data_IF_831324600747
#
_entry.id   IF_831324600747
#
_cell.length_a   1.000
_cell.length_b   1.000
_cell.length_c   1.000
_cell.angle_alpha   90.00
_cell.angle_beta   90.00
_cell.angle_gamma   90.00
#
_symmetry.space_group_name_H-M   'P 1'
#
loop_
_entity.id
_entity.type
_entity.pdbx_description
1 polymer ?
#
# COMPACT_ATOMS: atom_id res chain seq x y z
N UNK A 1 -6.98 -15.27 -11.22
CA UNK A 1 -7.84 -14.00 -10.58
C UNK A 1 -6.04 -13.15 -10.14
N UNK A 2 -6.43 -11.82 -9.54
CA UNK A 2 -5.93 -11.12 -9.48
C UNK A 2 -6.37 -10.46 -7.77
N UNK A 3 -6.69 -10.33 -6.89
CA UNK A 3 -6.96 -9.65 -5.30
C UNK A 3 -5.67 -8.38 -4.87
N UNK A 4 -6.68 -7.44 -4.65
CA UNK A 4 -5.73 -5.83 -4.44
C UNK A 4 -6.71 -5.64 -2.91
N UNK A 5 -5.91 -5.81 -1.59
CA UNK A 5 -6.60 -5.84 -0.34
C UNK A 5 -5.85 -4.62 0.21
N UNK A 6 -6.33 -3.24 0.36
CA UNK A 6 -5.82 -2.33 1.37
C UNK A 6 -6.49 -2.68 2.94
N UNK A 7 -5.25 -2.38 3.88
CA UNK A 7 -5.27 -2.02 5.34
C UNK A 7 -4.61 -1.19 5.72
N UNK A 8 -5.88 -0.35 5.05
CA UNK A 8 -5.88 1.14 6.36
C UNK A 8 -5.81 1.28 7.78
N UNK A 9 -5.76 1.81 8.51
CA UNK A 9 -5.65 2.18 10.21
C UNK A 9 -4.77 2.98 10.63
N UNK A 10 -4.86 3.57 11.78
CA UNK A 10 -4.02 4.67 12.81
C UNK A 10 -2.99 4.25 13.15
N UNK A 11 -2.00 5.14 13.10
CA UNK A 11 -0.54 4.73 13.88
C UNK A 11 -0.75 3.63 14.93
N UNK A 12 0.26 2.69 14.82
CA UNK A 12 0.39 1.82 15.83
C UNK A 12 -1.12 0.92 15.97
N UNK A 13 -2.33 0.80 15.38
CA UNK A 13 -2.93 -0.34 15.74
C UNK A 13 -3.22 -1.42 15.51
N UNK A 14 -1.53 -1.79 15.03
CA UNK A 14 -1.60 -3.38 14.79
C UNK A 14 -1.58 -3.34 13.43
N UNK A 15 -1.46 -2.57 12.24
CA UNK A 15 -1.97 -3.25 11.05
C UNK A 15 -0.73 -4.11 10.86
N UNK A 16 0.96 -3.90 10.75
CA UNK A 16 1.86 -4.80 10.18
C UNK A 16 1.77 -6.05 11.00
N UNK A 17 0.90 -5.88 11.81
CA UNK A 17 0.39 -7.65 12.76
C UNK A 17 -0.42 -8.43 12.21
N UNK A 18 -1.11 -7.47 11.15
CA UNK A 18 -2.17 -8.33 10.47
C UNK A 18 -1.55 -8.81 9.33
N UNK A 19 -1.30 -7.99 8.74
CA UNK A 19 -0.74 -8.16 7.38
C UNK A 19 0.35 -9.50 7.64
N UNK A 20 1.28 -9.18 8.39
CA UNK A 20 2.06 -10.54 8.69
C UNK A 20 1.59 -11.64 8.66
N UNK A 21 0.07 -12.00 9.49
CA UNK A 21 -0.45 -12.71 9.53
C UNK A 21 -1.30 -13.02 8.39
N UNK A 22 -1.93 -13.06 7.57
CA UNK A 22 -2.26 -12.71 6.60
C UNK A 22 -1.39 -13.10 5.22
N UNK A 23 -0.09 -12.67 4.91
CA UNK A 23 0.71 -12.93 4.39
C UNK A 23 1.32 -14.37 4.85
N UNK A 24 1.58 -15.24 5.87
CA UNK A 24 1.84 -16.11 6.38
C UNK A 24 0.51 -17.17 6.00
N UNK A 25 -0.30 -16.88 5.73
CA UNK A 25 -1.92 -18.10 5.67
C UNK A 25 -2.38 -17.45 4.17
N UNK A 26 -2.14 -16.88 3.23
CA UNK A 26 -2.68 -16.80 1.99
C UNK A 26 -1.30 -17.33 0.47
N UNK A 27 -1.91 -17.90 0.14
CA UNK A 27 -1.19 -18.31 -1.44
C UNK A 27 -0.79 -17.07 -1.92
N UNK A 28 0.40 -17.18 -2.48
CA UNK A 28 1.11 -16.21 -3.43
C UNK A 28 0.72 -14.78 -3.65
N UNK A 29 0.92 -14.19 -2.14
CA UNK A 29 0.31 -13.18 -1.41
C UNK A 29 1.93 -12.13 -1.25
N UNK A 30 1.91 -11.09 -1.91
CA UNK A 30 2.84 -10.42 -1.51
C UNK A 30 2.37 -8.71 -0.59
N UNK A 31 3.24 -7.88 -0.32
CA UNK A 31 3.06 -6.93 0.43
C UNK A 31 3.78 -5.92 -0.24
N UNK A 32 3.21 -4.43 -0.20
CA UNK A 32 3.70 -3.34 -0.08
C UNK A 32 3.46 -2.11 1.29
N UNK A 33 4.22 -2.11 1.34
CA UNK A 33 4.20 -1.37 2.99
C UNK A 33 3.99 0.59 2.45
N UNK A 34 3.15 1.40 2.77
CA UNK A 34 3.19 2.71 2.35
C UNK A 34 4.21 3.84 2.71
N UNK A 35 4.69 3.05 4.12
CA UNK A 35 6.20 3.67 4.95
C UNK A 35 7.65 3.46 3.93
N UNK A 36 7.66 2.45 3.23
CA UNK A 36 8.73 2.47 2.65
C UNK A 36 9.05 3.68 1.55
N UNK A 37 7.83 4.56 1.28
CA UNK A 37 7.72 5.52 -0.09
C UNK A 37 7.64 7.16 0.81
N UNK A 38 8.05 7.01 2.32
CA UNK A 38 8.59 7.83 2.75
C UNK A 38 9.92 8.62 1.60
N UNK A 39 9.80 10.13 1.56
CA UNK A 39 10.29 10.75 1.24
C UNK A 39 11.85 11.23 2.26
N UNK A 40 12.62 11.45 1.59
CA UNK A 40 13.96 11.70 2.46
C UNK A 40 13.79 12.68 3.21
N UNK A 41 14.31 12.28 4.77
CA UNK A 41 14.37 13.52 6.24
C UNK A 41 14.11 15.10 5.58
N UNK A 42 15.12 15.28 4.77
CA UNK A 42 15.46 16.56 4.61
C UNK A 42 14.13 17.20 3.50
N UNK A 43 13.71 16.23 2.70
CA UNK A 43 12.70 16.43 1.58
C UNK A 43 10.93 16.58 2.47
N UNK A 44 10.96 16.49 3.38
CA UNK A 44 9.43 16.87 4.74
C UNK A 44 9.37 17.69 4.94
N UNK A 45 8.60 18.56 5.00
CA UNK A 45 7.87 20.19 5.31
C UNK A 45 8.22 20.26 6.48
N UNK A 46 8.14 21.75 7.10
CA UNK A 46 8.64 21.87 8.35
C UNK A 46 7.38 22.73 8.77
N UNK A 47 6.32 22.18 9.73
CA UNK A 47 4.87 23.22 9.72
C UNK A 47 4.95 24.30 10.98
N UNK A 48 4.17 25.08 10.67
CA UNK A 48 4.73 26.81 11.67
C UNK A 48 4.62 26.49 13.27
N UNK A 49 4.83 25.20 13.74
CA UNK A 49 4.72 24.35 14.95
C UNK A 49 6.36 24.22 15.19
N UNK A 50 6.91 24.50 14.28
CA UNK A 50 8.04 23.85 13.85
C UNK A 50 8.60 22.11 13.46
N UNK A 51 7.60 21.57 13.34
CA UNK A 51 7.73 20.04 13.65
C UNK A 51 7.64 19.61 11.98
N UNK A 52 8.08 18.46 11.82
CA UNK A 52 8.14 17.66 10.72
C UNK A 52 6.65 17.03 10.11
N UNK A 53 6.39 17.47 9.02
CA UNK A 53 5.04 16.79 8.81
C UNK A 53 4.83 15.73 7.97
N UNK A 54 5.15 14.21 8.88
CA UNK A 54 4.96 12.95 8.52
C UNK A 54 3.89 12.52 8.39
N UNK A 55 2.98 13.39 8.51
CA UNK A 55 1.31 12.67 8.93
C UNK A 55 0.29 12.93 7.62
N UNK A 56 0.96 13.07 6.59
CA UNK A 56 0.31 14.03 5.35
C UNK A 56 0.94 13.40 3.92
N UNK A 57 0.03 13.22 3.22
CA UNK A 57 -0.29 12.85 1.80
C UNK A 57 1.57 13.40 0.94
N UNK A 58 2.18 14.44 0.87
CA UNK A 58 2.74 15.11 0.60
C UNK A 58 4.64 14.63 1.20
N UNK A 59 4.38 14.12 2.39
CA UNK A 59 5.40 13.50 2.93
C UNK A 59 6.05 12.34 2.06
N UNK A 60 4.83 11.23 1.31
CA UNK A 60 5.19 10.29 0.36
C UNK A 60 5.16 10.61 -0.60
N UNK A 61 5.88 9.46 -1.22
CA UNK A 61 6.26 9.42 -3.19
C UNK A 61 5.40 8.38 -3.46
N UNK A 62 3.91 9.26 -3.30
CA UNK A 62 2.76 7.97 -4.01
C UNK A 62 2.94 7.77 -5.27
N UNK A 63 3.14 8.34 -6.14
CA UNK A 63 3.32 8.20 -8.05
C UNK A 63 3.81 6.76 -8.01
N UNK A 64 5.43 7.01 -7.10
CA UNK A 64 6.48 5.80 -6.70
C UNK A 64 5.70 4.31 -6.16
N UNK A 65 4.82 4.36 -5.07
CA UNK A 65 3.93 3.46 -4.34
C UNK A 65 3.00 3.06 -5.86
N UNK A 66 2.27 4.22 -6.27
CA UNK A 66 1.53 3.83 -7.36
C UNK A 66 1.62 2.91 -8.68
N UNK A 67 3.39 3.32 -8.82
CA UNK A 67 3.73 2.23 -9.89
C UNK A 67 4.25 1.09 -9.85
N UNK A 68 5.01 0.90 -8.54
CA UNK A 68 4.77 -0.61 -7.69
C UNK A 68 3.28 -1.46 -7.78
N UNK A 69 2.74 -1.06 -7.33
CA UNK A 69 0.99 -1.63 -7.54
C UNK A 69 1.02 -1.85 -8.91
N UNK A 70 1.01 -1.07 -9.65
CA UNK A 70 0.67 -0.75 -11.41
C UNK A 70 1.77 -2.47 -11.71
N UNK A 71 3.06 -2.00 -11.14
CA UNK A 71 4.07 -3.40 -11.85
C UNK A 71 3.56 -4.77 -11.26
N UNK A 72 2.67 -4.82 -10.07
CA UNK A 72 2.76 -6.16 -9.44
C UNK A 72 1.47 -6.53 -10.60
N UNK A 73 0.16 -5.28 -10.24
CA UNK A 73 -1.20 -5.67 -11.38
C UNK A 73 -0.81 -6.23 -12.94
N UNK A 74 0.27 -5.61 -13.49
CA UNK A 74 0.74 -5.99 -14.64
C UNK A 74 0.90 -7.92 -14.96
N UNK A 75 2.21 -8.22 -13.70
CA UNK A 75 3.09 -9.55 -13.60
C UNK A 75 2.87 -9.66 -12.28
N UNK A 76 2.28 -10.21 -11.61
CA UNK A 76 2.25 -10.69 -10.21
C UNK A 76 3.28 -11.60 -10.14
N UNK A 77 3.65 -12.85 -10.76
CA UNK A 77 4.83 -13.57 -11.33
C UNK A 77 6.56 -13.00 -11.13
N UNK A 78 6.46 -11.63 -11.84
CA UNK A 78 7.65 -11.43 -12.22
C UNK A 78 7.88 -10.26 -10.95
N UNK A 79 7.16 -9.50 -10.74
CA UNK A 79 6.93 -9.09 -9.05
C UNK A 79 7.69 -9.58 -8.18
N UNK A 80 7.04 -11.01 -7.88
CA UNK A 80 6.80 -11.85 -6.71
C UNK A 80 8.26 -12.31 -6.77
N UNK A 81 9.14 -12.35 -8.14
CA UNK A 81 10.63 -12.82 -8.10
C UNK A 81 11.28 -11.95 -8.13
N UNK A 82 11.06 -10.69 -8.82
CA UNK A 82 11.77 -9.30 -7.95
C UNK A 82 12.22 -9.43 -7.13
N UNK A 83 11.30 -9.29 -6.08
CA UNK A 83 11.06 -8.85 -4.38
C UNK A 83 11.38 -10.28 -3.81
N UNK A 84 11.87 -11.79 -4.20
CA UNK A 84 12.41 -12.77 -3.24
C UNK A 84 11.10 -13.16 -2.94
N UNK A 85 10.13 -13.07 -3.31
CA UNK A 85 8.90 -14.23 -2.70
C UNK A 85 8.44 -15.21 -3.54
N UNK A 86 8.85 -16.11 -2.83
CA UNK A 86 8.51 -17.53 -3.26
C UNK A 86 6.75 -17.77 -3.49
N UNK A 87 6.52 -18.41 -5.04
CA UNK A 87 4.96 -18.68 -5.33
C UNK A 87 5.21 -20.22 -5.25
N UNK A 88 3.90 -20.37 -4.74
CA UNK A 88 3.41 -21.74 -4.84
C UNK A 88 2.98 -22.35 -6.34
N UNK A 89 3.64 -23.23 -6.99
CA UNK A 89 3.55 -23.82 -8.48
C UNK A 89 2.25 -24.04 -8.57
N UNK A 90 1.51 -24.98 -7.31
CA UNK A 90 0.31 -25.55 -7.05
C UNK A 90 -0.68 -25.13 -6.92
N UNK A 91 -0.48 -23.80 -6.37
CA UNK A 91 -1.72 -22.77 -5.81
C UNK A 91 -2.67 -22.33 -6.76
N UNK A 92 -4.24 -22.60 -6.29
CA UNK A 92 -5.24 -22.04 -7.59
C UNK A 92 -4.45 -20.73 -8.15
N UNK A 93 -4.59 -20.50 -9.25
CA UNK A 93 -3.91 -19.33 -10.35
C UNK A 93 -4.52 -17.76 -9.32
N UNK A 94 -3.99 -17.40 -8.03
CA UNK A 94 -5.16 -16.35 -8.00
C UNK A 94 -3.70 -15.87 -7.19
N UNK A 95 -3.39 -14.23 -7.36
CA UNK A 95 -2.01 -13.92 -6.66
C UNK A 95 -3.20 -12.69 -5.80
N UNK A 96 -2.18 -12.46 -4.55
CA UNK A 96 -2.77 -11.42 -3.55
C UNK A 96 -1.88 -9.98 -3.47
N UNK A 97 -2.23 -8.93 -3.21
CA UNK A 97 -1.72 -7.78 -2.82
C UNK A 97 -2.11 -7.54 -1.82
N UNK A 98 -1.34 -7.31 -0.88
CA UNK A 98 -1.85 -6.52 0.45
C UNK A 98 -0.97 -5.43 0.29
N UNK A 99 -1.79 -4.36 0.59
CA UNK A 99 -1.50 -2.74 0.75
C UNK A 99 -1.43 -2.26 1.55
N UNK A 100 -0.66 -1.95 2.86
CA UNK A 100 -0.70 -1.52 3.80
C UNK A 100 -0.15 0.00 4.19
N UNK A 101 -0.87 0.50 5.06
CA UNK A 101 -0.71 1.73 5.20
C UNK A 101 -1.59 3.13 5.78
N UNK A 102 -1.40 4.14 6.60
CA UNK A 102 -2.22 4.81 7.68
C UNK A 102 -2.64 5.81 6.45
N UNK A 103 -2.65 6.21 5.26
CA UNK A 103 -2.75 7.45 4.68
C UNK A 103 -3.51 7.04 3.14
N UNK A 104 -3.71 5.17 2.89
CA UNK A 104 -3.86 4.58 1.68
C UNK A 104 -5.31 5.53 1.30
N UNK A 105 -5.92 5.16 2.08
CA UNK A 105 -7.82 5.93 1.46
C UNK A 105 -7.86 7.25 1.41
N UNK A 106 -6.84 8.25 1.80
CA UNK A 106 -6.62 9.87 1.70
C UNK A 106 -6.47 9.97 -0.01
N UNK A 107 -5.48 8.85 -0.85
CA UNK A 107 -4.72 8.96 -1.45
C UNK A 107 -6.05 9.50 -2.82
N UNK A 108 -5.89 10.24 -3.53
CA UNK A 108 -6.62 10.20 -5.23
C UNK A 108 -6.10 9.58 -6.00
N UNK A 109 -6.52 8.76 -6.54
CA UNK A 109 -5.74 8.14 -7.96
C UNK A 109 -5.94 8.78 -9.04
N UNK A 110 -4.96 9.70 -10.29
CA UNK A 110 -4.81 10.63 -10.90
C UNK A 110 -5.74 9.50 -11.83
N UNK A 111 -6.64 10.54 -12.60
CA UNK A 111 -7.92 10.33 -13.52
C UNK A 111 -8.90 9.22 -13.12
N UNK A 112 -9.22 8.66 -12.32
CA UNK A 112 -9.92 8.32 -11.78
C UNK A 112 -11.63 9.42 -11.47
N UNK A 113 -13.09 9.61 -11.14
CA UNK A 113 -13.77 9.79 -11.06
C UNK A 113 -14.46 9.56 -9.80
N UNK A 114 -14.57 10.03 -9.21
CA UNK A 114 -14.63 10.07 -7.63
C UNK A 114 -16.25 9.69 -7.48
N UNK A 115 -16.30 8.48 -6.56
CA UNK A 115 -17.86 8.31 -5.97
C UNK A 115 -17.96 9.64 -5.08
N UNK A 116 -18.65 10.33 -5.02
CA UNK A 116 -18.99 11.35 -3.73
C UNK A 116 -18.68 10.85 -2.63
N UNK A 117 -18.06 11.47 -1.75
CA UNK A 117 -17.96 11.15 0.07
C UNK A 117 -19.06 11.16 0.34
N UNK A 118 -20.15 12.12 -0.24
CA UNK A 118 -21.84 12.02 0.67
C UNK A 118 -22.38 10.47 0.21
N UNK A 119 -22.06 9.57 -0.05
CA UNK A 119 -22.57 8.01 -0.08
C UNK A 119 -22.16 7.67 1.16
N UNK A 120 -21.39 7.96 2.29
CA UNK A 120 -21.52 6.84 3.72
C UNK A 120 -21.99 7.45 4.59
N UNK A 121 -23.44 6.48 5.14
CA UNK A 121 -24.22 7.36 6.25
C UNK A 121 -23.09 7.32 7.38
N UNK A 122 -23.20 8.11 8.28
CA UNK A 122 -22.91 8.69 9.41
C UNK A 122 -22.53 7.33 10.72
#
# INVERSE_FOLDING_TARGET
MKHIVGIGGVTNSGKTTLTSSLLRSLPNCCVIHQDDFFKPQDQIAVGEDGFKQWDVLESLDMEAMLSTVRAWASSPHKFARAHGVSMQPDAANTHILLLEGFLLYSYNVPGRHQVPRAALPS
#
